data_IF_938312329817
#
_entry.id   IF_938312329817
#
_cell.length_a   1.000
_cell.length_b   1.000
_cell.length_c   1.000
_cell.angle_alpha   90.00
_cell.angle_beta   90.00
_cell.angle_gamma   90.00
#
_symmetry.space_group_name_H-M   'P 1'
#
loop_
_entity.id
_entity.type
_entity.pdbx_description
1 polymer ?
#
# COMPACT_ATOMS: atom_id res chain seq x y z
N UNK A 1 -7.30 -11.12 -25.19
CA UNK A 1 -8.04 -11.25 -23.88
C UNK A 1 -8.97 -12.94 -23.88
N UNK A 2 -8.90 -13.49 -25.05
CA UNK A 2 -9.78 -14.60 -25.07
C UNK A 2 -9.05 -16.10 -24.85
N UNK A 3 -7.50 -15.69 -24.84
CA UNK A 3 -6.35 -16.48 -24.47
C UNK A 3 -6.34 -16.80 -23.06
N UNK A 4 -6.29 -15.93 -22.37
CA UNK A 4 -6.05 -15.54 -21.09
C UNK A 4 -7.32 -16.60 -20.05
N UNK A 5 -8.53 -16.48 -20.79
CA UNK A 5 -9.39 -17.00 -20.21
C UNK A 5 -9.35 -18.91 -20.09
N UNK A 6 -8.86 -19.14 -21.55
CA UNK A 6 -8.66 -20.68 -21.48
C UNK A 6 -7.81 -20.89 -21.13
N UNK A 7 -6.56 -20.34 -20.68
CA UNK A 7 -5.14 -20.98 -20.10
C UNK A 7 -5.41 -20.92 -18.10
N UNK A 8 -6.54 -20.13 -17.88
CA UNK A 8 -7.64 -20.82 -16.67
C UNK A 8 -7.79 -21.32 -16.41
N UNK A 9 -8.83 -21.97 -17.18
CA UNK A 9 -9.62 -22.73 -17.28
C UNK A 9 -8.62 -24.37 -17.60
N UNK A 10 -7.76 -24.73 -18.22
CA UNK A 10 -7.13 -25.34 -18.66
C UNK A 10 -6.00 -26.40 -17.65
N UNK A 11 -5.92 -25.57 -16.67
CA UNK A 11 -4.98 -25.99 -15.27
C UNK A 11 -6.25 -26.10 -14.60
N UNK A 12 -7.37 -27.20 -14.79
CA UNK A 12 -7.87 -27.89 -13.94
C UNK A 12 -7.27 -28.97 -13.98
N UNK A 13 -6.62 -29.86 -12.78
CA UNK A 13 -6.84 -31.41 -13.24
C UNK A 13 -8.18 -32.06 -12.78
N UNK A 14 -8.61 -33.03 -13.56
CA UNK A 14 -9.88 -33.74 -13.66
C UNK A 14 -9.60 -34.65 -12.64
N UNK A 15 -10.56 -34.30 -12.01
CA UNK A 15 -11.73 -35.05 -11.05
C UNK A 15 -12.69 -34.37 -10.76
N UNK A 16 -14.27 -34.58 -10.64
CA UNK A 16 -15.36 -34.24 -10.31
C UNK A 16 -16.49 -32.68 -10.96
N UNK A 17 -17.51 -32.84 -11.74
CA UNK A 17 -18.15 -32.29 -12.11
C UNK A 17 -18.71 -31.96 -11.12
N UNK A 18 -18.74 -30.48 -10.84
CA UNK A 18 -20.20 -29.94 -10.32
C UNK A 18 -19.99 -28.87 -10.72
N UNK A 19 -21.30 -28.18 -10.43
CA UNK A 19 -21.45 -26.98 -10.89
C UNK A 19 -20.98 -25.74 -10.94
N UNK A 20 -20.32 -25.00 -11.32
CA UNK A 20 -19.65 -23.54 -11.14
C UNK A 20 -20.71 -22.58 -10.99
N UNK A 21 -21.02 -22.30 -10.49
CA UNK A 21 -21.84 -21.05 -10.13
C UNK A 21 -21.75 -21.59 -7.88
N UNK A 22 -21.05 -20.02 -7.81
CA UNK A 22 -20.95 -20.91 -5.67
C UNK A 22 -20.48 -21.72 -5.14
N UNK A 23 -18.77 -21.94 -5.24
CA UNK A 23 -17.93 -22.72 -4.48
C UNK A 23 -17.65 -21.82 -3.56
N UNK A 24 -18.65 -21.18 -2.81
CA UNK A 24 -18.57 -20.23 -1.41
C UNK A 24 -17.31 -21.51 -0.47
N UNK A 25 -16.19 -20.60 0.51
CA UNK A 25 -15.15 -21.26 0.97
C UNK A 25 -16.30 -22.15 2.19
N UNK A 26 -16.27 -23.28 2.10
CA UNK A 26 -16.47 -24.49 3.02
C UNK A 26 -15.77 -24.19 4.30
N UNK A 27 -16.47 -23.14 4.75
CA UNK A 27 -16.34 -22.52 6.04
C UNK A 27 -17.53 -23.89 7.16
N UNK A 28 -16.79 -24.52 7.78
CA UNK A 28 -17.37 -25.62 8.81
C UNK A 28 -19.07 -25.22 8.98
N UNK A 29 -19.80 -26.33 8.39
CA UNK A 29 -20.96 -26.16 8.79
C UNK A 29 -21.68 -26.08 10.26
N UNK A 30 -20.81 -25.58 11.34
CA UNK A 30 -20.78 -25.77 12.41
C UNK A 30 -20.88 -23.91 12.89
N UNK A 31 -21.11 -22.87 11.78
CA UNK A 31 -20.77 -21.67 12.11
C UNK A 31 -19.73 -20.66 12.85
N UNK A 32 -18.86 -21.91 12.95
CA UNK A 32 -17.66 -21.15 14.05
C UNK A 32 -16.36 -21.26 12.69
N UNK A 33 -15.85 -19.77 12.38
CA UNK A 33 -14.75 -19.46 11.68
C UNK A 33 -13.09 -20.60 12.06
N UNK A 34 -12.89 -20.88 10.82
CA UNK A 34 -11.60 -22.32 11.37
C UNK A 34 -10.51 -21.72 11.43
N UNK A 35 -10.39 -20.43 12.51
CA UNK A 35 -8.83 -20.18 12.74
C UNK A 35 -7.72 -20.95 13.16
N UNK A 36 -8.66 -22.04 14.40
CA UNK A 36 -7.65 -22.79 14.87
C UNK A 36 -6.75 -23.95 13.95
N UNK A 37 -8.02 -24.09 12.50
CA UNK A 37 -6.66 -25.08 11.71
C UNK A 37 -5.56 -24.47 11.27
N UNK A 38 -4.95 -23.18 12.22
CA UNK A 38 -3.65 -22.41 10.98
C UNK A 38 -2.86 -22.34 11.94
N UNK A 39 -2.02 -22.72 11.98
CA UNK A 39 -0.50 -22.97 12.38
C UNK A 39 -0.03 -21.79 11.69
N UNK A 40 0.53 -20.22 12.49
CA UNK A 40 1.48 -18.94 11.88
C UNK A 40 3.14 -19.47 11.58
N UNK A 41 3.69 -19.49 11.03
CA UNK A 41 4.93 -19.09 10.94
C UNK A 41 5.78 -17.73 10.95
N UNK A 42 6.75 -17.82 11.96
CA UNK A 42 7.33 -16.42 11.83
C UNK A 42 7.71 -16.01 10.82
N UNK A 43 8.14 -16.89 9.86
CA UNK A 43 8.26 -16.04 8.14
C UNK A 43 6.97 -15.87 7.69
N UNK A 44 5.92 -15.64 8.12
CA UNK A 44 4.39 -15.34 7.61
C UNK A 44 4.78 -13.85 7.91
N UNK A 45 5.00 -13.05 9.27
CA UNK A 45 5.37 -12.09 9.41
C UNK A 45 6.34 -10.84 8.90
N UNK A 46 7.13 -11.27 7.86
CA UNK A 46 7.95 -10.87 7.00
C UNK A 46 7.65 -10.88 5.61
N UNK A 47 6.64 -11.13 5.72
CA UNK A 47 6.10 -12.13 4.24
C UNK A 47 4.50 -10.83 3.82
N UNK A 48 4.03 -10.20 4.89
CA UNK A 48 3.23 -8.98 4.34
C UNK A 48 3.89 -7.85 3.24
N UNK A 49 4.17 -8.81 2.54
CA UNK A 49 4.55 -7.78 1.12
C UNK A 49 3.99 -6.56 1.03
N UNK A 50 4.78 -5.34 0.89
CA UNK A 50 4.52 -3.99 0.60
C UNK A 50 3.71 -4.07 -0.45
N UNK A 51 2.62 -3.15 -0.67
CA UNK A 51 1.58 -3.20 -1.43
C UNK A 51 2.18 -2.44 -2.98
N UNK A 52 2.46 -2.76 -4.07
CA UNK A 52 2.93 -2.53 -5.15
C UNK A 52 2.13 -1.17 -5.80
N UNK A 53 0.75 -1.69 -5.54
CA UNK A 53 -0.25 -0.71 -6.24
C UNK A 53 -0.04 0.78 -5.80
N UNK A 54 0.68 1.02 -5.27
CA UNK A 54 0.33 2.51 -3.96
C UNK A 54 1.95 2.86 -3.63
N UNK A 55 2.95 2.31 -4.17
CA UNK A 55 3.91 2.71 -4.01
C UNK A 55 4.46 4.46 -4.65
N UNK A 56 4.95 5.07 -3.03
CA UNK A 56 5.55 6.49 -3.28
C UNK A 56 7.06 6.32 -4.22
N UNK A 57 7.38 7.75 -4.50
CA UNK A 57 8.58 7.31 -5.17
C UNK A 57 9.96 6.71 -4.14
N UNK A 58 9.92 7.14 -2.80
CA UNK A 58 11.11 6.45 -2.62
C UNK A 58 10.75 5.35 -1.63
N UNK A 59 10.06 4.51 -2.08
CA UNK A 59 9.77 2.88 -1.77
C UNK A 59 9.74 2.03 -3.17
N UNK A 60 9.46 2.75 -4.24
CA UNK A 60 9.82 2.39 -5.44
C UNK A 60 11.38 2.63 -5.65
N UNK A 61 12.13 3.26 -5.26
CA UNK A 61 13.30 3.31 -5.24
C UNK A 61 14.15 2.05 -3.98
N UNK A 62 13.31 1.86 -3.57
CA UNK A 62 14.36 0.99 -1.96
C UNK A 62 13.86 -0.25 -2.63
N UNK A 63 12.53 -0.26 -2.87
CA UNK A 63 12.33 -1.88 -3.61
C UNK A 63 12.85 -2.22 -4.89
N UNK A 64 13.34 -0.99 -5.70
CA UNK A 64 14.02 -1.29 -7.10
C UNK A 64 13.01 -1.97 -8.03
N UNK A 65 12.14 -1.14 -7.67
CA UNK A 65 10.64 -2.02 -8.89
C UNK A 65 11.02 -1.19 -10.25
N UNK A 66 11.73 -2.19 -10.79
CA UNK A 66 12.31 -1.79 -12.44
C UNK A 66 11.21 -1.52 -13.63
N UNK A 67 9.78 -1.61 -13.46
CA UNK A 67 9.12 -1.68 -14.17
C UNK A 67 8.52 -0.23 -13.77
N UNK A 68 7.88 -0.16 -12.67
CA UNK A 68 7.72 0.83 -12.14
C UNK A 68 8.54 2.17 -12.42
N UNK A 69 9.27 2.43 -11.99
CA UNK A 69 10.68 3.19 -12.20
C UNK A 69 11.07 3.28 -14.03
N UNK A 70 11.00 2.47 -14.80
CA UNK A 70 11.01 2.67 -16.06
C UNK A 70 9.58 3.49 -17.02
N UNK A 71 8.93 3.03 -16.04
CA UNK A 71 7.61 4.00 -16.87
C UNK A 71 7.36 5.37 -16.29
N UNK A 72 8.07 5.40 -14.95
CA UNK A 72 8.30 7.00 -14.21
C UNK A 72 9.53 7.99 -15.17
N UNK A 73 10.61 6.60 -15.59
CA UNK A 73 11.47 7.44 -16.25
C UNK A 73 10.92 7.72 -17.69
N UNK A 74 10.18 7.13 -18.30
CA UNK A 74 9.49 7.41 -19.67
C UNK A 74 8.57 8.93 -19.14
N UNK A 75 8.00 8.88 -18.28
CA UNK A 75 6.79 9.89 -17.69
C UNK A 75 7.55 11.03 -17.96
N UNK A 76 8.86 11.22 -16.97
CA UNK A 76 9.65 12.30 -16.94
C UNK A 76 10.61 13.04 -18.58
N UNK A 77 10.75 11.89 -19.43
CA UNK A 77 11.70 12.04 -20.75
C UNK A 77 10.36 13.12 -22.11
N UNK A 78 9.40 12.71 -21.39
CA UNK A 78 8.19 13.23 -22.26
C UNK A 78 8.24 14.79 -21.79
N UNK A 79 8.47 14.78 -20.84
CA UNK A 79 8.28 15.99 -20.14
C UNK A 79 9.54 16.89 -20.06
N UNK A 80 10.60 16.19 -20.67
CA UNK A 80 12.04 17.02 -20.56
C UNK A 80 12.58 17.16 -19.47
N UNK A 81 12.72 16.35 -18.37
CA UNK A 81 12.79 16.63 -16.75
C UNK A 81 13.56 14.75 -15.82
N UNK A 82 13.78 13.94 -17.24
CA UNK A 82 14.98 13.07 -17.26
C UNK A 82 15.94 13.29 -16.98
N UNK A 83 16.80 14.21 -16.88
CA UNK A 83 17.60 14.54 -16.34
C UNK A 83 18.13 14.81 -14.98
N UNK A 84 16.63 15.29 -14.52
CA UNK A 84 16.30 15.57 -12.80
C UNK A 84 16.59 14.19 -11.60
N UNK A 85 16.00 13.36 -12.77
CA UNK A 85 16.16 11.87 -12.33
C UNK A 85 17.55 11.40 -12.34
N UNK A 86 17.98 11.44 -13.39
CA UNK A 86 19.88 10.85 -13.71
C UNK A 86 20.62 11.78 -12.19
N UNK A 87 20.65 13.02 -12.37
CA UNK A 87 21.15 13.98 -10.97
C UNK A 87 21.05 14.00 -10.00
N UNK A 88 19.58 13.05 -9.47
CA UNK A 88 19.19 12.72 -8.34
C UNK A 88 19.89 11.24 -8.07
N UNK A 89 19.84 10.62 -9.23
CA UNK A 89 20.83 9.02 -8.85
C UNK A 89 22.07 9.28 -8.67
N UNK A 90 22.90 10.43 -9.31
CA UNK A 90 24.38 10.66 -9.52
C UNK A 90 24.52 11.01 -7.71
N UNK A 91 23.95 12.22 -7.27
CA UNK A 91 23.83 12.65 -5.95
C UNK A 91 23.47 11.63 -4.96
N UNK A 92 22.84 10.41 -4.85
CA UNK A 92 22.44 9.32 -4.07
C UNK A 92 23.52 8.90 -3.58
N UNK A 93 24.10 8.94 -1.80
CA UNK A 93 25.29 8.47 -1.00
C UNK A 93 26.14 9.18 -1.57
N UNK A 94 26.39 9.82 -2.59
CA UNK A 94 27.85 11.24 -2.08
C UNK A 94 28.10 12.04 -0.96
N UNK A 95 28.89 12.29 -0.32
CA UNK A 95 29.38 13.02 0.25
C UNK A 95 30.10 14.60 0.17
N UNK A 96 30.66 14.59 -1.13
CA UNK A 96 30.73 15.79 -2.29
C UNK A 96 30.31 15.55 -3.87
N UNK A 97 30.73 17.09 -4.08
CA UNK A 97 30.87 16.79 -5.88
C UNK A 97 32.31 16.93 -6.13
N UNK A 98 32.99 16.28 -6.46
CA UNK A 98 34.38 16.32 -6.65
C UNK A 98 34.43 16.60 -8.39
N UNK A 99 33.43 15.75 -9.22
CA UNK A 99 33.24 15.80 -10.30
C UNK A 99 32.84 17.12 -11.15
N UNK A 100 33.80 17.20 -12.47
CA UNK A 100 33.23 18.47 -12.94
C UNK A 100 32.17 18.77 -13.54
N UNK A 101 31.40 17.37 -14.35
CA UNK A 101 30.80 17.04 -15.06
C UNK A 101 29.66 17.03 -14.13
N UNK A 102 29.46 16.26 -13.11
CA UNK A 102 28.47 16.22 -12.47
C UNK A 102 28.04 17.68 -11.71
N UNK A 103 29.23 18.67 -11.29
CA UNK A 103 29.17 19.99 -10.72
C UNK A 103 28.10 21.29 -12.06
N UNK A 104 28.48 20.49 -13.32
CA UNK A 104 28.23 21.15 -14.38
C UNK A 104 26.52 20.31 -14.92
N UNK A 105 26.32 19.28 -14.64
CA UNK A 105 25.02 19.07 -14.71
C UNK A 105 24.13 19.31 -13.96
N UNK A 106 24.42 19.45 -12.77
CA UNK A 106 24.02 20.48 -11.47
C UNK A 106 23.29 21.63 -12.20
N UNK A 107 24.11 22.60 -12.33
CA UNK A 107 23.76 23.80 -12.87
C UNK A 107 23.19 24.13 -13.71
N UNK A 108 23.24 22.89 -14.90
CA UNK A 108 22.44 23.19 -16.13
C UNK A 108 21.17 22.81 -15.60
N UNK A 109 21.08 21.65 -14.58
CA UNK A 109 19.36 21.17 -14.14
C UNK A 109 18.76 22.44 -13.16
N UNK A 110 19.45 22.97 -12.95
CA UNK A 110 19.31 23.99 -11.90
C UNK A 110 18.08 25.40 -12.67
N UNK A 111 18.91 25.75 -13.87
CA UNK A 111 18.86 26.94 -14.15
C UNK A 111 17.54 26.23 -15.60
N UNK A 112 17.59 25.17 -16.17
CA UNK A 112 16.26 24.66 -17.17
C UNK A 112 15.39 24.33 -16.21
N UNK A 113 15.11 23.62 -14.97
CA UNK A 113 13.81 23.44 -14.00
C UNK A 113 13.74 24.30 -13.46
N UNK A 114 14.91 26.05 -13.35
CA UNK A 114 13.96 26.51 -12.24
C UNK A 114 14.18 26.59 -11.14
N UNK A 115 15.31 25.69 -10.32
CA UNK A 115 14.90 25.20 -9.44
C UNK A 115 15.46 26.40 -8.10
N UNK A 116 15.25 26.86 -7.02
CA UNK A 116 15.30 28.01 -5.98
C UNK A 116 15.95 27.47 -5.07
N UNK A 117 17.55 28.08 -4.76
CA UNK A 117 18.68 27.59 -3.95
C UNK A 117 19.31 28.99 -2.85
N UNK A 118 19.57 29.25 -1.92
CA UNK A 118 20.04 30.04 -1.89
C UNK A 118 21.26 30.33 -2.34
N UNK A 119 21.61 31.84 -2.99
CA UNK A 119 22.38 32.62 -3.13
C UNK A 119 23.88 32.08 -3.20
N UNK A 120 23.89 31.99 -1.90
CA UNK A 120 25.23 31.39 -1.15
C UNK A 120 25.49 29.79 -1.81
N UNK A 121 24.93 29.14 -1.53
CA UNK A 121 24.69 27.87 -1.88
C UNK A 121 25.13 27.66 -3.55
N UNK A 122 24.35 28.59 -4.42
CA UNK A 122 24.83 28.81 -5.62
C UNK A 122 25.93 28.84 -6.22
N UNK A 123 26.77 30.04 -5.39
CA UNK A 123 28.08 30.72 -5.71
C UNK A 123 28.93 29.96 -5.33
N UNK A 124 28.47 28.91 -4.49
CA UNK A 124 29.56 27.68 -3.51
C UNK A 124 29.77 26.45 -4.66
N UNK A 125 28.91 26.25 -5.02
CA UNK A 125 28.43 25.32 -6.19
C UNK A 125 28.74 25.83 -7.88
N UNK A 126 28.98 26.59 -7.91
CA UNK A 126 29.55 27.66 -9.17
C UNK A 126 31.17 27.56 -9.41
N UNK A 127 31.87 27.68 -7.84
CA UNK A 127 33.17 27.57 -7.59
C UNK A 127 34.19 27.11 -7.46
N UNK A 128 34.44 26.53 -8.62
CA UNK A 128 35.03 25.08 -9.03
C UNK A 128 36.13 24.77 -7.24
N UNK A 129 36.62 26.47 -7.08
CA UNK A 129 37.70 26.16 -5.32
C UNK A 129 36.87 25.77 -4.33
N UNK A 130 35.82 25.95 -3.82
CA UNK A 130 34.87 25.69 -3.04
C UNK A 130 34.54 24.09 -2.39
N UNK A 131 35.19 23.53 -1.39
CA UNK A 131 34.57 22.40 -1.01
C UNK A 131 32.73 22.64 -0.85
N UNK A 132 32.38 21.77 -1.40
CA UNK A 132 30.77 21.54 -1.09
C UNK A 132 30.16 20.41 -0.06
N UNK A 133 29.90 20.98 1.33
CA UNK A 133 29.91 20.15 2.14
C UNK A 133 28.72 19.47 2.22
N UNK A 134 28.89 18.28 3.06
CA UNK A 134 27.35 17.04 3.14
C UNK A 134 26.23 17.81 3.15
N UNK A 135 26.19 18.77 3.84
CA UNK A 135 25.30 19.39 4.71
C UNK A 135 23.82 20.58 3.29
N UNK A 136 25.17 20.95 2.46
CA UNK A 136 24.90 21.78 1.00
C UNK A 136 24.46 20.59 0.13
N UNK A 137 24.96 19.66 -0.33
CA UNK A 137 24.92 18.39 -0.80
C UNK A 137 23.43 17.81 -0.54
N UNK A 138 23.04 17.60 1.12
CA UNK A 138 22.22 16.99 1.15
C UNK A 138 21.13 17.91 1.36
N UNK A 139 21.14 19.46 1.50
CA UNK A 139 19.54 20.29 1.01
C UNK A 139 19.82 20.24 -0.53
N UNK A 140 20.63 20.26 -1.74
CA UNK A 140 20.98 19.80 -2.81
C UNK A 140 19.97 18.68 -3.57
N UNK A 141 20.35 17.47 -2.69
CA UNK A 141 19.68 16.15 -3.03
C UNK A 141 18.18 16.08 -2.25
N UNK A 142 17.88 16.41 -1.15
CA UNK A 142 16.69 16.89 -0.44
C UNK A 142 15.63 17.28 -1.61
N UNK A 143 16.16 18.38 -2.26
CA UNK A 143 15.11 19.43 -3.19
C UNK A 143 14.97 18.81 -4.58
N UNK A 144 16.26 18.39 -4.93
CA UNK A 144 15.56 17.61 -6.10
C UNK A 144 14.87 16.20 -6.34
N UNK A 145 14.86 15.73 -4.62
CA UNK A 145 13.69 14.83 -4.46
C UNK A 145 12.79 15.44 -4.24
N UNK A 146 12.33 16.36 -3.82
CA UNK A 146 11.03 16.90 -3.51
C UNK A 146 10.42 17.60 -4.94
N UNK A 147 11.46 17.83 -5.98
CA UNK A 147 10.69 18.32 -7.46
C UNK A 147 10.48 16.83 -8.16
N UNK A 148 10.83 15.84 -7.76
CA UNK A 148 10.74 14.01 -8.51
C UNK A 148 9.86 13.69 -7.66
N UNK A 149 9.29 13.64 -6.71
CA UNK A 149 7.92 13.72 -5.47
C UNK A 149 6.74 14.07 -6.41
N UNK A 150 6.94 15.23 -6.57
CA UNK A 150 5.89 16.02 -7.48
C UNK A 150 5.72 15.55 -9.01
N UNK A 151 6.64 15.54 -9.12
CA UNK A 151 6.55 14.52 -11.00
C UNK A 151 5.74 13.63 -10.31
N UNK A 152 6.21 12.64 -9.42
CA UNK A 152 5.71 11.09 -8.93
C UNK A 152 4.03 11.64 -8.80
N UNK A 153 4.02 12.36 -7.94
CA UNK A 153 2.29 12.63 -7.90
C UNK A 153 0.81 12.85 -9.35
N UNK A 154 2.27 13.30 -9.89
CA UNK A 154 1.44 13.30 -10.98
C UNK A 154 1.69 12.34 -12.07
N UNK A 155 2.59 11.57 -12.35
CA UNK A 155 2.40 10.16 -12.83
C UNK A 155 1.72 9.52 -12.09
N UNK A 156 1.28 9.31 -10.96
CA UNK A 156 0.56 8.12 -10.54
C UNK A 156 -1.02 8.43 -11.16
N UNK A 157 -1.18 9.87 -11.31
CA UNK A 157 -2.82 10.16 -12.55
C UNK A 157 -2.38 10.07 -13.55
N UNK A 158 -1.84 8.90 -14.22
CA UNK A 158 -1.54 8.51 -15.77
C UNK A 158 -2.04 7.58 -16.10
N UNK A 159 -2.19 7.17 -17.03
CA UNK A 159 -2.89 5.86 -17.66
C UNK A 159 -1.41 5.02 -17.48
N UNK A 160 -0.42 5.53 -17.59
CA UNK A 160 0.77 4.67 -17.61
C UNK A 160 0.69 4.04 -16.04
N UNK A 161 0.60 4.79 -15.05
CA UNK A 161 0.54 4.34 -14.20
C UNK A 161 -0.27 3.05 -13.62
N UNK A 162 -1.74 3.25 -14.37
CA UNK A 162 -3.22 2.66 -13.97
C UNK A 162 -2.76 1.60 -14.90
N UNK A 163 -1.85 1.56 -16.30
CA UNK A 163 -1.48 0.22 -17.21
C UNK A 163 -0.30 -0.69 -16.09
N UNK A 164 0.47 0.04 -15.31
CA UNK A 164 1.47 -1.28 -14.83
C UNK A 164 0.43 -1.87 -13.39
N UNK A 165 -0.55 -0.90 -12.67
CA UNK A 165 -1.42 -1.30 -11.34
C UNK A 165 -2.22 -2.84 -12.20
N UNK A 166 -2.72 -2.59 -13.55
CA UNK A 166 -3.05 -3.81 -14.17
C UNK A 166 -2.47 -4.72 -14.56
N UNK A 167 -0.87 -4.42 -14.80
CA UNK A 167 -0.38 -5.35 -15.55
C UNK A 167 0.50 -6.20 -14.08
N UNK A 168 0.43 -5.54 -12.96
CA UNK A 168 0.94 -6.05 -11.78
C UNK A 168 -0.56 -7.20 -11.39
N UNK A 169 -1.66 -6.78 -11.13
CA UNK A 169 -2.75 -7.37 -10.84
C UNK A 169 -3.08 -8.60 -12.10
N UNK A 170 -3.09 -8.59 -13.27
CA UNK A 170 -3.04 -9.30 -14.20
C UNK A 170 -2.12 -10.92 -14.52
N UNK A 171 -0.67 -10.43 -14.12
CA UNK A 171 0.51 -10.65 -14.14
C UNK A 171 0.41 -11.94 -13.34
N UNK A 172 -0.01 -12.71 -12.62
CA UNK A 172 -0.53 -14.06 -11.93
C UNK A 172 -0.16 -14.61 -10.54
N UNK A 173 0.95 -13.08 -10.71
CA UNK A 173 1.67 -12.79 -8.90
C UNK A 173 1.28 -12.06 -8.05
N UNK A 174 0.18 -12.15 -8.15
CA UNK A 174 -0.96 -11.03 -6.75
C UNK A 174 -0.79 -11.84 -5.49
N UNK A 175 -0.09 -10.58 -4.48
CA UNK A 175 -0.03 -10.91 -3.00
C UNK A 175 -0.98 -10.47 -2.18
N UNK A 176 -1.15 -11.34 -1.33
CA UNK A 176 -2.12 -10.53 -0.31
C UNK A 176 -1.77 -9.02 0.58
N UNK A 177 -0.76 -8.20 0.05
CA UNK A 177 0.15 -7.10 0.68
C UNK A 177 -0.58 -6.22 -0.79
N UNK A 178 -0.97 -6.61 -1.82
CA UNK A 178 -1.15 -5.51 -2.77
C UNK A 178 -2.62 -5.43 -2.58
N UNK A 179 -3.62 -6.35 -2.08
CA UNK A 179 -4.89 -6.48 -1.90
C UNK A 179 -5.46 -5.51 -0.65
N UNK A 180 -4.85 -6.04 0.93
CA UNK A 180 -4.74 -5.56 2.24
C UNK A 180 -4.34 -4.11 1.99
N UNK A 181 -3.19 -3.70 1.47
CA UNK A 181 -2.90 -2.75 1.80
C UNK A 181 -3.20 -1.76 0.21
N UNK A 182 -4.14 -1.89 -0.29
CA UNK A 182 -4.59 -1.41 -1.35
C UNK A 182 -6.07 -0.28 -1.09
N UNK A 183 -6.50 0.16 -0.78
CA UNK A 183 -7.98 0.92 -0.10
C UNK A 183 -8.64 0.67 -1.03
N UNK A 184 -8.65 0.72 -2.42
CA UNK A 184 -9.51 0.43 -3.67
C UNK A 184 -9.88 -1.17 -3.75
N UNK A 185 -8.91 -1.88 -3.25
CA UNK A 185 -8.80 -3.15 -3.83
C UNK A 185 -9.37 -3.88 -2.43
N UNK A 186 -9.08 -3.32 -1.17
CA UNK A 186 -9.19 -3.77 0.19
C UNK A 186 -10.60 -4.08 0.41
N UNK A 187 -11.53 -2.43 -0.45
CA UNK A 187 -12.92 -2.28 -0.41
C UNK A 187 -13.60 -3.74 -1.00
N UNK A 188 -13.26 -3.86 -2.38
CA UNK A 188 -13.94 -5.09 -2.69
C UNK A 188 -13.59 -6.87 -1.84
N UNK A 189 -12.29 -6.91 -1.85
CA UNK A 189 -12.16 -7.62 -0.64
C UNK A 189 -12.65 -8.24 0.18
N UNK A 190 -13.14 -7.12 1.57
CA UNK A 190 -14.02 -6.89 2.21
C UNK A 190 -15.12 -7.21 1.70
N UNK A 191 -16.29 -6.92 0.84
CA UNK A 191 -17.53 -7.21 0.07
C UNK A 191 -17.35 -8.51 -0.13
N UNK A 192 -16.16 -9.14 -1.01
CA UNK A 192 -16.43 -10.73 -0.99
C UNK A 192 -16.32 -11.30 -0.01
N UNK A 193 -15.79 -10.82 1.27
CA UNK A 193 -15.38 -11.69 2.73
C UNK A 193 -16.64 -11.51 3.14
N UNK A 194 -17.64 -10.89 3.86
CA UNK A 194 -19.07 -10.90 3.55
C UNK A 194 -19.72 -11.74 2.89
N UNK A 195 -19.79 -11.88 1.97
CA UNK A 195 -20.80 -12.92 1.01
C UNK A 195 -19.91 -14.30 1.28
N UNK A 196 -18.73 -13.96 1.86
CA UNK A 196 -17.90 -15.74 2.19
C UNK A 196 -18.68 -15.84 3.88
N UNK A 197 -18.88 -14.75 4.43
CA UNK A 197 -19.14 -15.10 5.86
C UNK A 197 -17.65 -14.91 6.94
N UNK A 198 -16.73 -14.33 6.51
CA UNK A 198 -15.76 -14.10 7.08
C UNK A 198 -15.03 -12.87 7.27
N UNK A 199 -15.95 -11.88 6.67
CA UNK A 199 -15.55 -10.59 6.99
C UNK A 199 -14.57 -10.37 8.41
N UNK A 200 -15.50 -10.42 10.08
CA UNK A 200 -14.96 -10.08 10.65
C UNK A 200 -13.18 -11.00 10.95
N UNK A 201 -13.07 -11.54 9.64
CA UNK A 201 -11.32 -12.07 10.12
C UNK A 201 -10.58 -10.62 9.76
N UNK A 202 -10.78 -10.18 8.19
CA UNK A 202 -10.01 -8.74 8.19
C UNK A 202 -10.36 -7.80 8.90
N UNK A 203 -11.47 -7.58 9.60
CA UNK A 203 -11.68 -6.36 10.30
C UNK A 203 -10.93 -6.58 11.63
N UNK A 204 -11.16 -7.57 12.21
CA UNK A 204 -9.91 -8.02 13.69
C UNK A 204 -8.36 -7.35 13.03
N UNK A 205 -8.04 -7.40 11.52
CA UNK A 205 -6.99 -7.85 11.09
C UNK A 205 -6.83 -5.91 11.24
N UNK A 206 -7.16 -5.34 10.87
CA UNK A 206 -7.02 -3.58 10.38
C UNK A 206 -7.15 -3.53 11.63
N UNK A 207 -8.20 -3.70 12.82
CA UNK A 207 -8.26 -3.60 14.17
C UNK A 207 -6.84 -3.51 14.64
N UNK A 208 -6.44 -4.69 14.99
CA UNK A 208 -5.09 -5.01 15.15
C UNK A 208 -3.67 -4.14 15.18
N UNK A 209 -3.64 -4.01 13.41
CA UNK A 209 -2.62 -3.11 12.76
C UNK A 209 -2.47 -1.72 12.90
N UNK A 210 -3.73 -1.20 13.27
CA UNK A 210 -4.19 0.01 13.48
C UNK A 210 -3.81 0.03 14.72
N UNK A 211 -3.89 -0.69 15.76
CA UNK A 211 -3.94 -0.53 17.55
C UNK A 211 -2.00 -0.40 17.74
N UNK A 212 -1.53 -1.29 16.88
CA UNK A 212 -0.15 -1.43 16.84
C UNK A 212 0.53 -0.03 16.35
N UNK A 213 -0.08 0.34 15.64
CA UNK A 213 0.67 1.65 14.62
C UNK A 213 0.33 3.29 15.42
N UNK A 214 -0.73 2.63 16.41
CA UNK A 214 -0.83 4.24 17.33
C UNK A 214 -0.28 4.27 17.81
N UNK A 215 -0.14 2.64 19.09
CA UNK A 215 0.65 2.53 20.08
C UNK A 215 2.24 3.13 19.38
N UNK A 216 2.54 2.51 18.69
CA UNK A 216 4.36 2.93 18.28
C UNK A 216 4.26 4.07 18.10
N UNK A 217 3.77 5.32 17.32
CA UNK A 217 3.30 6.46 17.35
C UNK A 217 3.68 7.06 18.57
N UNK A 218 2.98 6.63 19.77
CA UNK A 218 3.13 6.92 20.88
C UNK A 218 4.16 6.82 22.14
N UNK A 219 5.44 6.15 21.31
CA UNK A 219 6.56 6.09 21.78
C UNK A 219 7.22 7.27 22.61
N UNK A 220 6.85 8.16 21.90
CA UNK A 220 7.52 9.62 21.98
C UNK A 220 6.89 10.56 23.53
N UNK A 221 6.24 9.72 24.07
CA UNK A 221 4.98 10.35 25.03
C UNK A 221 4.69 9.19 26.15
N UNK A 222 5.49 9.66 27.23
CA UNK A 222 5.84 8.98 28.77
C UNK A 222 3.99 8.15 29.28
N UNK A 223 2.83 8.56 28.64
CA UNK A 223 1.58 8.46 29.65
C UNK A 223 0.74 7.06 28.56
N UNK A 224 1.34 6.12 27.95
CA UNK A 224 0.46 5.19 27.35
C UNK A 224 0.20 3.80 27.50
N UNK A 225 0.86 3.52 28.50
CA UNK A 225 0.20 1.41 28.75
C UNK A 225 -0.68 1.35 29.16
N UNK A 226 -1.41 2.41 29.68
CA UNK A 226 -2.63 2.00 30.40
C UNK A 226 -3.99 2.09 29.50
N UNK A 227 -3.75 3.30 28.63
CA UNK A 227 -4.62 3.26 27.47
C UNK A 227 -4.93 2.15 26.77
N UNK A 228 -3.01 2.20 26.37
CA UNK A 228 -3.00 1.12 25.64
C UNK A 228 -3.45 -0.54 25.54
N UNK A 229 -3.11 -0.90 26.87
CA UNK A 229 -3.65 -1.98 27.98
C UNK A 229 -5.26 -1.96 27.54
N UNK A 230 -5.93 -0.60 27.86
CA UNK A 230 -7.19 -0.54 27.97
C UNK A 230 -8.20 -0.50 26.33
N UNK A 231 -7.56 -0.16 25.49
CA UNK A 231 -8.01 -0.24 23.97
C UNK A 231 -7.56 -1.96 23.45
N UNK A 232 -6.39 -2.33 23.40
CA UNK A 232 -6.24 -3.64 23.78
C UNK A 232 -7.17 -4.82 24.33
N UNK A 233 -7.54 -4.50 25.54
CA UNK A 233 -8.56 -5.53 26.37
C UNK A 233 -9.66 -5.81 25.41
N UNK A 234 -10.46 -4.06 24.94
CA UNK A 234 -11.33 -3.90 23.89
C UNK A 234 -11.07 -4.91 22.46
N UNK A 235 -9.95 -4.67 22.06
CA UNK A 235 -9.53 -5.72 20.66
C UNK A 235 -10.04 -6.93 21.22
N UNK A 236 -9.22 -7.80 22.50
CA UNK A 236 -9.22 -9.15 22.65
C UNK A 236 -10.73 -9.36 23.02
N UNK A 237 -11.19 -8.98 24.06
CA UNK A 237 -12.94 -9.26 24.43
C UNK A 237 -13.88 -9.33 23.07
N UNK A 238 -13.62 -8.96 21.98
CA UNK A 238 -14.09 -8.40 20.82
C UNK A 238 -13.96 -9.82 20.16
N UNK A 239 -12.89 -10.48 20.06
CA UNK A 239 -12.63 -11.52 18.63
C UNK A 239 -11.69 -12.46 19.59
N UNK A 240 -11.17 -12.52 20.68
CA UNK A 240 -10.42 -13.96 21.20
C UNK A 240 -10.81 -14.09 22.90
N UNK A 241 -11.48 -13.74 23.53
CA UNK A 241 -12.11 -14.09 24.42
C UNK A 241 -12.53 -15.47 24.34
N UNK A 242 -13.00 -16.59 25.44
CA UNK A 242 -13.77 -17.43 25.65
C UNK A 242 -14.90 -16.46 25.24
N UNK A 243 -15.81 -15.54 25.26
CA UNK A 243 -16.89 -14.89 25.90
C UNK A 243 -17.00 -14.04 24.54
N UNK A 244 -16.05 -13.90 23.23
CA UNK A 244 -16.20 -13.79 22.56
C UNK A 244 -17.45 -12.79 21.49
N UNK A 245 -17.90 -11.78 21.06
CA UNK A 245 -19.26 -11.56 20.84
C UNK A 245 -18.90 -11.72 19.30
N UNK A 246 -17.75 -11.71 18.78
CA UNK A 246 -17.09 -11.96 17.36
C UNK A 246 -15.71 -13.45 17.14
N UNK A 247 -16.21 -13.85 18.12
CA UNK A 247 -14.90 -15.02 17.71
C UNK A 247 -14.67 -15.84 16.81
N UNK A 248 -13.31 -15.60 16.34
CA UNK A 248 -12.77 -16.05 15.47
C UNK A 248 -12.36 -17.44 14.87
N UNK A 249 -12.73 -18.30 16.57
CA UNK A 249 -12.03 -19.32 16.55
C UNK A 249 -10.18 -19.54 16.70
N UNK A 250 -9.10 -18.81 17.36
CA UNK A 250 -8.40 -18.33 17.71
C UNK A 250 -7.89 -19.92 18.49
N UNK A 251 -6.43 -20.32 18.73
CA UNK A 251 -6.38 -21.88 19.41
C UNK A 251 -6.42 -21.17 20.97
N UNK A 252 -5.79 -22.05 21.83
CA UNK A 252 -5.65 -21.25 23.32
C UNK A 252 -4.10 -20.87 23.52
N UNK A 253 -3.35 -21.75 22.82
CA UNK A 253 -1.96 -21.00 22.80
C UNK A 253 -1.70 -19.84 21.82
N UNK A 254 -2.83 -19.78 20.88
CA UNK A 254 -2.41 -17.78 20.68
C UNK A 254 -3.53 -16.99 21.81
N UNK A 255 -4.39 -17.03 22.23
CA UNK A 255 -5.38 -16.34 23.31
C UNK A 255 -4.14 -16.30 24.56
N UNK A 256 -3.79 -17.61 25.14
CA UNK A 256 -2.78 -17.50 26.20
C UNK A 256 -1.73 -16.16 25.63
N UNK A 257 -0.53 -16.67 24.68
CA UNK A 257 0.16 -15.38 24.42
C UNK A 257 -0.26 -13.93 24.34
N UNK A 258 -1.46 -13.57 23.10
CA UNK A 258 -2.11 -12.74 23.58
C UNK A 258 -2.06 -12.13 24.84
N UNK A 259 -2.52 -12.99 25.77
CA UNK A 259 -3.32 -12.00 27.40
C UNK A 259 -1.98 -12.20 28.05
N UNK A 260 -0.82 -12.94 27.77
CA UNK A 260 0.63 -12.47 28.52
C UNK A 260 1.29 -11.38 27.97
N UNK A 261 1.12 -11.01 26.90
CA UNK A 261 1.07 -9.63 26.30
C UNK A 261 0.41 -8.72 26.84
N UNK A 262 -0.74 -8.53 27.07
CA UNK A 262 -1.63 -7.74 27.73
C UNK A 262 -1.63 -7.28 28.84
N UNK A 263 -1.12 -8.38 29.39
CA UNK A 263 -1.02 -8.34 30.83
C UNK A 263 -0.05 -9.36 31.64
N UNK A 264 1.55 -8.51 31.43
CA UNK A 264 2.33 -9.16 31.84
C UNK A 264 2.23 -9.58 33.20
N UNK A 265 3.39 -10.90 33.48
CA UNK A 265 3.19 -11.26 35.41
C UNK A 265 4.33 -10.16 35.93
N UNK A 266 5.44 -9.28 35.07
CA UNK A 266 6.23 -9.08 35.66
C UNK A 266 6.13 -7.18 34.83
N UNK A 267 6.26 -6.33 36.39
CA UNK A 267 6.25 -5.09 35.73
C UNK A 267 7.03 -4.63 34.81
N UNK A 268 8.41 -5.13 34.37
CA UNK A 268 9.37 -4.70 34.08
C UNK A 268 8.96 -5.19 32.98
N UNK A 269 8.13 -6.23 32.33
CA UNK A 269 7.27 -6.51 31.12
C UNK A 269 6.45 -5.72 30.01
N UNK A 270 5.82 -4.76 31.26
CA UNK A 270 4.93 -3.91 30.95
C UNK A 270 5.51 -2.66 30.05
N UNK A 271 6.29 -2.89 28.65
CA UNK A 271 6.57 -1.48 28.16
C UNK A 271 5.72 -1.85 26.70
N UNK A 272 5.67 -0.03 26.44
CA UNK A 272 4.84 0.01 25.05
C UNK A 272 5.33 -0.68 23.76
N UNK A 273 7.01 -1.18 24.06
CA UNK A 273 6.54 -2.15 22.65
C UNK A 273 6.38 -3.51 22.88
N UNK A 274 6.40 -4.47 24.26
CA UNK A 274 5.63 -5.48 24.50
C UNK A 274 4.24 -5.14 24.54
N UNK A 275 3.27 -4.52 24.48
CA UNK A 275 1.78 -4.05 24.35
C UNK A 275 1.45 -3.65 22.51
N UNK A 276 2.42 -2.87 22.23
CA UNK A 276 2.06 -2.85 20.74
C UNK A 276 2.27 -4.40 19.54
N UNK A 277 3.27 -5.07 20.29
CA UNK A 277 2.85 -6.68 19.29
C UNK A 277 2.02 -7.57 19.95
N UNK A 278 1.07 -6.96 21.32
CA UNK A 278 0.47 -8.28 21.96
C UNK A 278 -0.17 -8.72 21.14
N UNK A 279 -1.17 -8.38 19.71
CA UNK A 279 -1.68 -8.99 18.72
C UNK A 279 -0.63 -9.80 17.67
N UNK A 280 0.41 -9.91 17.99
CA UNK A 280 1.35 -10.34 16.42
C UNK A 280 0.80 -11.69 16.32
N UNK A 281 1.01 -12.68 17.52
CA UNK A 281 0.39 -14.55 16.63
C UNK A 281 -1.17 -14.33 16.24
N UNK A 282 -1.90 -13.57 16.84
CA UNK A 282 -3.35 -13.62 16.50
C UNK A 282 -2.98 -13.54 15.09
N UNK A 283 -2.33 -11.97 14.49
CA UNK A 283 -2.51 -11.62 13.53
C UNK A 283 -1.90 -12.58 12.45
N UNK A 284 -0.88 -12.96 12.68
CA UNK A 284 -0.21 -14.17 11.76
C UNK A 284 -1.20 -15.45 10.79
N UNK A 285 -2.16 -15.86 11.91
CA UNK A 285 -3.17 -16.84 12.14
C UNK A 285 -4.02 -16.52 10.98
N UNK A 286 -4.54 -14.91 11.23
CA UNK A 286 -5.37 -14.31 10.43
C UNK A 286 -4.86 -14.30 8.97
N UNK A 287 -3.27 -13.80 8.92
CA UNK A 287 -2.78 -13.48 7.46
C UNK A 287 -2.69 -14.76 6.57
N UNK A 288 -1.98 -16.06 7.68
CA UNK A 288 -2.11 -17.20 6.75
C UNK A 288 -3.64 -17.40 6.23
N UNK A 289 -4.95 -17.76 7.53
CA UNK A 289 -6.00 -17.98 6.58
C UNK A 289 -6.43 -17.00 5.49
N UNK A 290 -6.51 -16.07 5.12
CA UNK A 290 -6.24 -14.86 4.24
C UNK A 290 -5.71 -15.37 2.85
N UNK A 291 -4.39 -15.58 3.23
CA UNK A 291 -3.68 -16.07 2.12
C UNK A 291 -3.66 -17.60 1.32
N UNK A 292 -4.34 -18.61 2.65
CA UNK A 292 -4.34 -19.89 2.14
C UNK A 292 -5.62 -20.30 1.78
N UNK A 293 -6.50 -19.45 2.12
CA UNK A 293 -8.17 -19.72 1.76
C UNK A 293 -9.06 -18.61 1.22
N UNK A 294 -8.54 -17.75 1.10
CA UNK A 294 -9.05 -16.21 0.52
C UNK A 294 -8.57 -15.90 -0.61
N UNK A 295 -7.39 -16.16 -1.00
CA UNK A 295 -6.40 -14.89 -2.16
C UNK A 295 -7.10 -16.00 -3.49
N UNK A 296 -7.13 -16.81 -3.35
CA UNK A 296 -7.45 -17.52 -4.70
C UNK A 296 -8.65 -17.53 -5.16
N UNK A 297 -9.61 -17.51 -4.47
CA UNK A 297 -10.89 -17.24 -4.53
C UNK A 297 -11.20 -16.37 -4.62
N UNK A 298 -10.96 -14.98 -4.00
CA UNK A 298 -11.18 -13.40 -4.34
C UNK A 298 -10.73 -13.41 -6.11
N UNK A 299 -9.37 -13.79 -6.27
CA UNK A 299 -8.70 -13.62 -7.54
C UNK A 299 -9.75 -14.11 -8.49
N UNK A 300 -10.34 -15.42 -8.17
CA UNK A 300 -11.24 -15.54 -9.44
C UNK A 300 -12.59 -15.46 -8.89
N UNK A 301 -13.35 -13.89 -8.41
CA UNK A 301 -14.33 -13.65 -7.86
C UNK A 301 -14.39 -12.88 -8.85
N UNK A 302 -16.18 -12.28 -8.63
CA UNK A 302 -16.84 -11.39 -9.47
C UNK A 302 -16.34 -9.74 -9.10
N UNK A 303 -15.99 -9.81 -7.61
CA UNK A 303 -15.60 -8.71 -7.28
C UNK A 303 -14.30 -8.49 -7.55
N UNK A 304 -13.20 -9.13 -7.52
CA UNK A 304 -12.16 -8.90 -8.40
C UNK A 304 -12.14 -8.41 -9.98
N UNK A 305 -12.89 -8.92 -10.62
CA UNK A 305 -13.01 -8.31 -11.77
C UNK A 305 -13.63 -7.57 -12.07
N UNK A 306 -14.95 -6.81 -11.44
CA UNK A 306 -15.54 -5.48 -11.26
C UNK A 306 -14.29 -4.61 -10.94
N UNK A 307 -13.60 -4.64 -9.74
CA UNK A 307 -12.34 -3.96 -9.64
C UNK A 307 -11.35 -4.02 -10.93
N UNK A 308 -10.85 -4.81 -11.15
CA UNK A 308 -10.22 -4.29 -12.87
C UNK A 308 -10.87 -3.92 -13.61
N UNK A 309 -11.88 -3.68 -14.00
CA UNK A 309 -13.10 -3.46 -15.10
C UNK A 309 -13.01 -1.78 -14.78
N UNK A 310 -13.01 -1.45 -13.59
CA UNK A 310 -13.71 0.25 -13.00
C UNK A 310 -12.16 0.71 -13.21
N UNK A 311 -10.72 -0.16 -12.78
CA UNK A 311 -9.54 0.06 -12.92
C UNK A 311 -8.93 1.03 -14.21
N UNK A 312 -9.47 -0.10 -15.22
CA UNK A 312 -9.18 -0.32 -16.66
C UNK A 312 -10.10 0.91 -17.18
N UNK A 313 -11.60 1.41 -16.91
CA UNK A 313 -12.32 2.37 -17.18
C UNK A 313 -11.57 3.86 -16.79
N UNK A 314 -11.24 3.77 -15.47
CA UNK A 314 -10.46 4.61 -14.92
C UNK A 314 -9.01 5.01 -15.92
N UNK A 315 -8.44 4.23 -16.13
CA UNK A 315 -7.31 4.28 -16.80
C UNK A 315 -7.34 5.20 -18.21
N UNK A 316 -8.32 4.76 -18.74
CA UNK A 316 -9.26 4.89 -20.41
C UNK A 316 -9.25 6.34 -19.98
N UNK A 317 -10.02 6.89 -19.00
CA UNK A 317 -10.25 8.28 -18.78
C UNK A 317 -9.12 9.38 -18.43
N UNK A 318 -7.96 8.73 -18.43
CA UNK A 318 -7.00 9.82 -18.33
C UNK A 318 -6.13 10.12 -19.76
N UNK A 319 -6.62 8.94 -20.43
CA UNK A 319 -5.85 9.02 -21.57
C UNK A 319 -6.89 10.19 -23.14
N UNK A 320 -8.06 10.15 -22.60
CA UNK A 320 -8.85 10.97 -23.07
C UNK A 320 -8.14 12.73 -22.65
N UNK A 321 -8.25 12.87 -21.69
CA UNK A 321 -7.73 14.47 -20.98
C UNK A 321 -6.22 14.51 -21.32
N UNK A 322 -5.29 13.54 -21.55
CA UNK A 322 -4.08 13.86 -22.32
C UNK A 322 -3.91 14.13 -24.17
N UNK A 323 -5.04 13.49 -24.37
CA UNK A 323 -5.31 13.99 -26.04
C UNK A 323 -6.17 15.39 -26.50
N UNK A 324 -6.99 15.80 -25.15
CA UNK A 324 -7.73 17.72 -25.47
C UNK A 324 -6.52 18.57 -25.44
N UNK A 325 -5.27 18.03 -24.53
CA UNK A 325 -4.48 18.97 -24.32
C UNK A 325 -3.42 19.18 -25.81
N UNK A 326 -3.31 17.86 -26.35
CA UNK A 326 -2.86 18.04 -27.76
C UNK A 326 -3.10 18.70 -28.73
N UNK A 327 -4.45 18.76 -28.89
CA UNK A 327 -5.41 19.49 -30.41
C UNK A 327 -5.88 20.78 -29.69
N UNK A 328 -5.87 21.70 -30.24
CA UNK A 328 -6.11 23.02 -29.78
C UNK A 328 -7.46 23.62 -30.05
N UNK A 329 -7.40 25.37 -29.14
CA UNK A 329 -8.27 25.87 -29.89
C UNK A 329 -9.64 25.76 -29.77
N UNK A 330 -10.68 26.55 -28.98
CA UNK A 330 -12.43 27.28 -29.57
C UNK A 330 -13.41 26.03 -29.44
N UNK A 331 -13.85 25.91 -28.61
CA UNK A 331 -15.36 26.03 -28.49
C UNK A 331 -16.24 25.61 -27.02
N UNK A 332 -16.87 26.47 -27.16
CA UNK A 332 -18.00 26.67 -25.63
C UNK A 332 -18.73 25.39 -26.21
N UNK A 333 -18.92 24.72 -24.92
CA UNK A 333 -20.02 23.98 -24.97
C UNK A 333 -20.40 23.42 -23.53
N UNK A 334 -21.68 23.83 -22.40
CA UNK A 334 -21.92 23.72 -21.47
C UNK A 334 -22.58 22.38 -21.24
N UNK A 335 -22.41 21.80 -19.61
CA UNK A 335 -23.13 20.57 -19.09
C UNK A 335 -22.52 18.87 -19.61
N UNK A 336 -21.89 18.92 -18.30
CA UNK A 336 -22.48 17.45 -17.63
C UNK A 336 -21.82 17.62 -16.44
N UNK A 337 -22.31 17.77 -15.27
CA UNK A 337 -22.47 17.70 -14.11
C UNK A 337 -23.14 16.40 -13.52
N UNK A 338 -22.66 15.31 -13.71
CA UNK A 338 -22.73 14.04 -13.07
C UNK A 338 -21.42 12.40 -12.59
N UNK A 339 -20.14 13.31 -12.53
CA UNK A 339 -19.59 11.80 -12.50
C UNK A 339 -18.22 12.85 -11.30
N UNK A 340 -18.90 12.87 -10.07
CA UNK A 340 -17.57 13.33 -9.39
C UNK A 340 -17.92 12.42 -8.08
N UNK A 341 -18.77 11.19 -8.02
CA UNK A 341 -18.98 10.25 -7.45
C UNK A 341 -17.68 9.81 -7.15
N UNK A 342 -16.58 9.96 -6.48
CA UNK A 342 -15.65 8.68 -5.86
C UNK A 342 -14.72 8.31 -6.86
N UNK A 343 -13.82 8.84 -7.63
CA UNK A 343 -12.70 8.37 -8.56
C UNK A 343 -11.72 8.34 -7.02
N UNK A 344 -12.06 8.91 -6.05
CA UNK A 344 -10.67 8.88 -5.08
C UNK A 344 -11.02 7.81 -4.23
N UNK A 345 -12.12 6.82 -4.36
CA UNK A 345 -12.09 5.63 -3.69
C UNK A 345 -11.36 4.69 -4.13
N UNK A 346 -11.18 4.74 -5.71
CA UNK A 346 -10.49 3.77 -6.81
C UNK A 346 -8.94 4.18 -6.19
N UNK A 347 -8.90 5.46 -6.45
CA UNK A 347 -7.03 5.43 -6.05
C UNK A 347 -6.57 5.55 -4.89
N UNK A 348 -5.27 4.49 -4.79
CA UNK A 348 -4.67 4.03 -3.48
C UNK A 348 -4.35 5.18 -2.50
N UNK A 349 -4.62 6.92 -3.00
CA UNK A 349 -4.40 7.65 -2.10
C UNK A 349 -4.74 8.42 -1.49
N UNK A 350 -6.48 8.22 -1.51
CA UNK A 350 -7.09 8.88 -0.42
C UNK A 350 -6.57 7.86 1.06
N UNK A 351 -5.96 8.92 1.89
CA UNK A 351 -5.77 9.05 3.54
C UNK A 351 -5.95 7.95 3.79
N UNK A 352 -4.84 7.27 4.19
CA UNK A 352 -4.82 6.56 5.93
C UNK A 352 -5.94 6.25 6.41
N UNK A 353 -5.77 4.54 6.40
CA UNK A 353 -6.99 3.84 7.18
C UNK A 353 -7.26 4.18 8.25
N UNK A 354 -6.75 5.29 9.07
CA UNK A 354 -7.55 6.08 9.95
C UNK A 354 -8.73 6.31 9.94
N UNK A 355 -8.82 7.22 7.99
CA UNK A 355 -9.91 8.22 7.99
C UNK A 355 -11.40 7.30 7.81
N UNK A 356 -11.07 5.86 7.41
CA UNK A 356 -12.43 4.76 7.41
C UNK A 356 -12.99 4.47 8.81
N UNK A 357 -11.76 4.43 9.64
CA UNK A 357 -12.01 4.17 11.31
C UNK A 357 -13.03 4.73 11.60
N UNK A 358 -12.50 6.21 11.82
CA UNK A 358 -12.98 7.23 12.80
C UNK A 358 -14.58 7.90 12.57
N UNK A 359 -14.64 7.65 10.40
CA UNK A 359 -16.16 7.75 10.20
C UNK A 359 -17.38 6.49 10.06
N UNK A 360 -17.04 5.89 11.34
CA UNK A 360 -17.77 4.44 11.54
C UNK A 360 -17.86 4.39 12.93
N UNK A 361 -17.45 5.30 13.77
CA UNK A 361 -17.56 4.96 15.16
C UNK A 361 -18.54 6.68 15.31
N UNK A 362 -19.38 6.96 14.33
CA UNK A 362 -20.27 8.22 14.62
C UNK A 362 -21.50 7.90 13.91
N UNK A 363 -21.56 6.09 14.13
CA UNK A 363 -23.44 5.93 13.68
C UNK A 363 -23.75 4.81 14.32
#
# INVERSE_FOLDING_TARGET
MLNFWKTIQSKKNPTSSANINNAGLNINSDGGLPLKDFEYDESDLYALEKCRLSLHFGEALVLDNSALLSMFRQFLDHRNSLPLYHLYMALLGRTDIEDELLRANLLKNISVHRIHFPDQLIAKINNQSRHIDIGDLKEVTDKVYAILQEYWNSFVQTDMFCKYQVDVLTGGQVTLGDILLCDGLLSYFMEFLDNEGCRSIVEFWLAATNFKSCVEQLKNTSVNYEQAQSDAICIYEKYLSLQATCSLGFTDQVRITVEESICPADIQGQTVTTISQCFRSAVLVVLAFLRHRCLMPFLSSQHYVRYLSELIKAGNSYQSLSQDNESSSSSVSEYSTNSKRSMSSLLPYSASTDSLWRKRQQR
#
